data_IF_413433090113
#
_entry.id   IF_413433090113
#
_cell.length_a   1.000
_cell.length_b   1.000
_cell.length_c   1.000
_cell.angle_alpha   90.00
_cell.angle_beta   90.00
_cell.angle_gamma   90.00
#
_symmetry.space_group_name_H-M   'P 1'
#
loop_
_entity.id
_entity.type
_entity.pdbx_description
1 polymer ?
#
# COMPACT_ATOMS: atom_id res chain seq x y z
N UNK A 1 -39.62 -45.47 4.98
CA UNK A 1 -39.43 -44.21 5.97
C UNK A 1 -38.03 -43.88 5.28
N UNK A 2 -37.54 -43.30 4.05
CA UNK A 2 -36.03 -43.92 4.27
C UNK A 2 -35.27 -43.12 2.74
N UNK A 3 -35.80 -41.74 2.86
CA UNK A 3 -35.56 -40.54 1.69
C UNK A 3 -34.95 -39.11 1.95
N UNK A 4 -35.03 -39.01 3.23
CA UNK A 4 -35.15 -37.75 3.78
C UNK A 4 -33.71 -37.37 4.10
N UNK A 5 -32.53 -37.87 4.26
CA UNK A 5 -31.60 -37.82 4.81
C UNK A 5 -30.18 -37.24 3.29
N UNK A 6 -30.19 -37.45 2.07
CA UNK A 6 -29.55 -37.51 1.30
C UNK A 6 -29.40 -35.82 0.90
N UNK A 7 -30.61 -34.89 0.65
CA UNK A 7 -31.21 -34.15 0.04
C UNK A 7 -29.93 -32.97 1.11
N UNK A 8 -29.96 -33.14 2.19
CA UNK A 8 -29.89 -32.27 3.36
C UNK A 8 -28.31 -32.38 3.21
N UNK A 9 -27.64 -33.19 2.63
CA UNK A 9 -26.12 -33.15 2.94
C UNK A 9 -25.51 -33.02 1.59
N UNK A 10 -26.46 -33.46 0.32
CA UNK A 10 -25.72 -32.48 -0.84
C UNK A 10 -25.91 -31.11 -0.87
N UNK A 11 -26.81 -30.56 -0.09
CA UNK A 11 -27.17 -29.20 -0.04
C UNK A 11 -25.74 -28.42 0.97
N UNK A 12 -25.61 -29.31 2.14
CA UNK A 12 -24.72 -28.66 2.60
C UNK A 12 -23.40 -28.62 1.90
N UNK A 13 -22.82 -29.86 1.43
CA UNK A 13 -21.72 -29.80 1.11
C UNK A 13 -21.50 -28.73 -0.19
N UNK A 14 -22.39 -28.55 -1.30
CA UNK A 14 -22.61 -27.74 -2.26
C UNK A 14 -21.95 -26.28 -1.83
N UNK A 15 -23.24 -25.67 -0.31
CA UNK A 15 -23.36 -24.65 -0.12
C UNK A 15 -21.65 -24.01 0.45
N UNK A 16 -20.98 -25.23 0.87
CA UNK A 16 -19.42 -25.98 1.81
C UNK A 16 -18.56 -25.35 0.47
N UNK A 17 -18.63 -26.19 -0.37
CA UNK A 17 -17.73 -25.92 -1.43
C UNK A 17 -17.73 -24.55 -2.12
N UNK A 18 -18.85 -24.15 -2.50
CA UNK A 18 -18.94 -22.76 -3.26
C UNK A 18 -18.59 -21.87 -2.48
N UNK A 19 -18.46 -21.70 -0.69
CA UNK A 19 -18.03 -20.66 -0.05
C UNK A 19 -16.67 -20.75 0.06
N UNK A 20 -15.53 -22.22 -0.10
CA UNK A 20 -14.22 -22.15 -0.13
C UNK A 20 -13.94 -21.87 -1.40
N UNK A 21 -14.61 -22.05 -2.32
CA UNK A 21 -13.91 -21.72 -3.51
C UNK A 21 -14.11 -20.29 -3.98
N UNK A 22 -15.27 -19.07 -2.96
CA UNK A 22 -14.99 -17.65 -3.32
C UNK A 22 -14.00 -16.91 -2.18
N UNK A 23 -13.36 -17.81 -1.35
CA UNK A 23 -12.46 -17.24 -0.43
C UNK A 23 -11.67 -17.20 -0.95
N UNK A 24 -10.85 -18.60 -2.01
CA UNK A 24 -10.32 -18.50 -2.43
C UNK A 24 -9.22 -17.85 -3.48
N UNK A 25 -10.38 -17.08 -4.25
CA UNK A 25 -10.62 -16.37 -4.97
C UNK A 25 -10.12 -15.18 -5.06
N UNK A 26 -10.68 -14.33 -3.35
CA UNK A 26 -10.75 -13.38 -3.20
C UNK A 26 -9.45 -13.20 -2.73
N UNK A 27 -8.44 -14.19 -1.86
CA UNK A 27 -6.99 -14.40 -1.61
C UNK A 27 -6.36 -14.22 -2.32
N UNK A 28 -6.59 -15.06 -3.90
CA UNK A 28 -5.84 -14.94 -5.22
C UNK A 28 -5.94 -13.32 -5.84
N UNK A 29 -6.92 -12.88 -6.18
CA UNK A 29 -7.01 -10.97 -5.99
C UNK A 29 -6.15 -10.53 -5.38
N UNK A 30 -6.12 -10.97 -4.19
CA UNK A 30 -5.37 -9.90 -2.91
C UNK A 30 -3.84 -10.21 -3.33
N UNK A 31 -3.38 -11.73 -3.54
CA UNK A 31 -1.87 -11.90 -4.01
C UNK A 31 -1.39 -11.26 -5.46
N UNK A 32 -2.34 -11.88 -6.64
CA UNK A 32 -1.87 -10.76 -7.60
C UNK A 32 -1.90 -9.43 -7.97
N UNK A 33 -3.00 -9.12 -7.36
CA UNK A 33 -3.18 -7.07 -7.27
C UNK A 33 -1.67 -7.03 -7.00
N UNK A 34 -1.44 -7.32 -5.68
CA UNK A 34 0.04 -6.93 -5.00
C UNK A 34 1.16 -6.71 -5.67
N UNK A 35 0.85 -8.25 -6.81
CA UNK A 35 2.68 -8.93 -7.51
C UNK A 35 2.11 -7.58 -8.68
N UNK A 36 0.76 -7.01 -9.43
CA UNK A 36 1.06 -6.26 -10.08
C UNK A 36 1.22 -4.67 -10.18
N UNK A 37 0.95 -3.98 -8.39
CA UNK A 37 1.22 -2.88 -8.53
C UNK A 37 2.74 -2.76 -7.72
N UNK A 38 3.09 -3.80 -7.24
CA UNK A 38 4.75 -3.88 -6.96
C UNK A 38 5.64 -3.90 -8.24
N UNK A 39 5.29 -4.50 -9.41
CA UNK A 39 5.83 -3.82 -10.64
C UNK A 39 5.94 -2.39 -10.89
N UNK A 40 4.78 -1.24 -10.84
CA UNK A 40 4.76 0.23 -10.74
C UNK A 40 5.69 0.33 -9.46
N UNK A 41 5.46 0.03 -8.55
CA UNK A 41 6.13 0.87 -6.79
C UNK A 41 7.82 0.18 -7.04
N UNK A 42 8.07 -0.41 -7.96
CA UNK A 42 9.53 -1.03 -7.97
C UNK A 42 9.84 0.42 -8.92
N UNK A 43 9.24 0.71 -10.04
CA UNK A 43 9.67 2.06 -10.99
C UNK A 43 9.47 3.19 -10.36
N UNK A 44 8.53 3.12 -9.74
CA UNK A 44 7.99 4.68 -8.79
C UNK A 44 9.23 4.89 -7.53
N UNK A 45 9.63 3.83 -6.75
CA UNK A 45 10.98 3.68 -5.86
C UNK A 45 12.30 4.03 -6.86
N UNK A 46 12.34 3.84 -8.13
CA UNK A 46 13.97 3.90 -8.59
C UNK A 46 13.83 5.39 -8.56
N UNK A 47 12.81 5.66 -9.68
CA UNK A 47 12.50 7.34 -9.80
C UNK A 47 12.50 7.97 -8.60
N UNK A 48 12.03 7.83 -7.65
CA UNK A 48 11.72 8.73 -6.60
C UNK A 48 12.85 9.02 -5.34
N UNK A 49 13.67 8.02 -5.58
CA UNK A 49 14.35 7.46 -4.42
C UNK A 49 15.93 7.55 -4.91
N UNK A 50 16.17 6.23 -5.65
CA UNK A 50 17.53 5.08 -6.40
C UNK A 50 17.91 5.95 -7.10
N UNK A 51 17.56 6.46 -7.75
CA UNK A 51 17.96 7.25 -8.86
C UNK A 51 18.64 8.94 -8.80
N UNK A 52 17.89 9.60 -7.79
CA UNK A 52 18.58 10.83 -7.26
C UNK A 52 19.39 10.64 -5.64
N UNK A 53 19.25 9.44 -5.33
CA UNK A 53 20.16 9.00 -4.41
C UNK A 53 22.05 8.95 -5.32
N UNK A 54 21.90 8.36 -6.34
CA UNK A 54 22.99 8.20 -7.55
C UNK A 54 23.02 9.26 -8.06
N UNK A 55 22.23 10.24 -8.63
CA UNK A 55 22.62 10.90 -9.64
C UNK A 55 22.84 12.09 -8.30
N UNK A 56 22.40 12.37 -7.21
CA UNK A 56 22.79 13.81 -6.48
C UNK A 56 21.96 15.02 -6.76
N UNK A 57 21.45 14.70 -7.84
CA UNK A 57 20.64 16.29 -8.49
C UNK A 57 18.92 15.63 -8.80
N UNK A 58 18.26 16.67 -8.70
CA UNK A 58 16.95 16.70 -8.80
C UNK A 58 16.74 16.85 -10.69
N UNK A 59 17.55 17.75 -10.83
CA UNK A 59 17.26 18.16 -12.97
C UNK A 59 17.51 16.71 -13.50
N UNK A 60 18.41 16.38 -13.37
CA UNK A 60 18.92 14.94 -13.76
C UNK A 60 17.94 13.82 -13.24
N UNK A 61 17.83 13.66 -12.43
CA UNK A 61 16.82 12.08 -11.95
C UNK A 61 15.18 12.77 -12.63
N UNK A 62 15.02 13.93 -12.94
CA UNK A 62 13.76 14.15 -13.66
C UNK A 62 13.99 13.24 -14.97
N UNK A 63 14.78 13.36 -15.38
CA UNK A 63 15.04 12.40 -16.97
C UNK A 63 15.01 11.05 -16.87
N UNK A 64 15.22 10.87 -16.24
CA UNK A 64 14.45 9.84 -15.72
C UNK A 64 13.18 9.46 -15.33
N UNK A 65 12.75 10.08 -14.55
CA UNK A 65 11.05 10.19 -14.35
C UNK A 65 10.50 10.50 -15.35
N UNK A 66 10.09 11.45 -16.61
CA UNK A 66 10.43 11.91 -17.69
C UNK A 66 10.31 10.39 -18.86
N UNK A 67 11.13 9.68 -18.68
CA UNK A 67 11.30 8.18 -19.57
C UNK A 67 10.25 7.32 -19.27
N UNK A 68 10.31 7.15 -17.83
CA UNK A 68 9.66 6.16 -17.47
C UNK A 68 8.34 6.21 -17.04
N UNK A 69 7.79 7.65 -17.05
CA UNK A 69 6.42 7.77 -16.87
C UNK A 69 5.52 7.71 -18.24
N UNK A 70 5.79 6.87 -19.42
CA UNK A 70 4.64 6.66 -20.16
C UNK A 70 4.72 5.44 -19.85
N UNK A 71 5.27 4.56 -19.35
CA UNK A 71 4.90 3.02 -18.88
C UNK A 71 3.82 2.88 -18.33
N UNK A 72 3.19 3.81 -16.99
CA UNK A 72 2.25 3.35 -16.19
C UNK A 72 1.61 5.05 -15.94
N UNK A 73 1.66 5.71 -16.48
CA UNK A 73 0.98 6.96 -16.60
C UNK A 73 0.15 7.35 -17.87
N UNK A 74 0.02 6.67 -18.91
CA UNK A 74 -0.78 6.38 -20.36
C UNK A 74 -2.23 6.11 -19.41
N UNK A 75 -2.88 6.53 -20.65
CA UNK A 75 -4.11 6.24 -20.53
C UNK A 75 -5.02 5.00 -20.13
N UNK A 76 -4.27 3.55 -20.94
CA UNK A 76 -4.28 2.47 -20.87
C UNK A 76 -3.80 2.10 -19.44
N UNK A 77 -2.27 2.14 -18.98
CA UNK A 77 -1.46 1.22 -18.24
C UNK A 77 -1.75 2.15 -17.06
N UNK A 78 -2.04 3.06 -16.46
CA UNK A 78 -2.32 3.89 -15.05
C UNK A 78 -3.38 2.88 -14.61
N UNK A 79 -4.66 2.87 -15.21
CA UNK A 79 -5.89 2.15 -14.64
C UNK A 79 -5.36 1.02 -14.48
N UNK A 80 -5.00 0.23 -15.59
CA UNK A 80 -4.39 -1.47 -15.26
C UNK A 80 -3.38 -1.67 -14.36
N UNK A 81 -1.86 -0.97 -14.40
CA UNK A 81 -1.12 -1.22 -13.80
C UNK A 81 -1.29 -0.35 -12.38
N UNK A 82 -1.79 0.24 -11.78
CA UNK A 82 -2.02 1.45 -10.65
C UNK A 82 -3.01 0.99 -9.82
N UNK A 83 -4.16 1.76 -11.08
CA UNK A 83 -5.81 2.01 -10.44
C UNK A 83 -6.08 0.81 -9.64
N UNK A 84 -6.47 -0.01 -10.78
CA UNK A 84 -7.04 -1.58 -10.80
C UNK A 84 -6.80 -2.17 -9.56
N UNK A 85 -5.08 -2.54 -9.85
CA UNK A 85 -4.59 -3.09 -8.89
C UNK A 85 -4.54 -3.03 -7.13
N UNK A 86 -4.55 -1.71 -7.29
CA UNK A 86 -4.54 -0.89 -6.13
C UNK A 86 -6.12 -1.16 -5.19
N UNK A 87 -7.00 -0.82 -6.04
CA UNK A 87 -8.64 -1.09 -5.21
C UNK A 87 -8.81 -2.41 -5.61
N UNK A 88 -8.41 -3.35 -6.33
CA UNK A 88 -9.01 -4.68 -6.02
C UNK A 88 -7.99 -5.14 -5.20
N UNK A 89 -6.44 -4.80 -4.33
CA UNK A 89 -5.85 -5.17 -3.49
C UNK A 89 -6.48 -4.65 -2.12
N UNK A 90 -6.90 -3.40 -1.92
CA UNK A 90 -7.91 -2.64 -0.58
C UNK A 90 -8.86 -3.03 -0.80
N UNK A 91 -9.77 -3.55 -1.90
CA UNK A 91 -11.80 -4.19 -1.65
C UNK A 91 -10.94 -5.49 -1.46
N UNK A 92 -10.13 -6.65 -1.69
CA UNK A 92 -10.51 -8.03 -1.01
C UNK A 92 -9.68 -8.02 0.23
N UNK A 93 -8.68 -7.01 0.58
CA UNK A 93 -8.46 -6.86 2.14
C UNK A 93 -9.57 -6.53 3.15
N UNK A 94 -10.31 -5.71 2.74
CA UNK A 94 -11.73 -5.48 3.52
C UNK A 94 -12.40 -6.68 3.33
N UNK A 95 -12.90 -7.15 2.49
CA UNK A 95 -13.14 -8.63 2.15
C UNK A 95 -13.24 -9.70 3.10
N UNK A 96 -11.79 -10.09 2.96
CA UNK A 96 -11.13 -10.77 4.11
C UNK A 96 -11.28 -10.30 5.61
N UNK A 97 -11.54 -9.32 5.79
CA UNK A 97 -12.02 -8.84 6.93
C UNK A 97 -13.23 -9.11 7.73
N UNK A 98 -14.35 -8.69 6.57
CA UNK A 98 -15.83 -9.34 6.60
C UNK A 98 -16.32 -10.26 6.90
N UNK A 99 -15.12 -11.48 5.83
CA UNK A 99 -15.12 -12.40 6.12
C UNK A 99 -14.83 -13.32 7.11
N UNK A 100 -13.96 -13.01 7.65
CA UNK A 100 -13.38 -13.41 9.14
C UNK A 100 -14.44 -13.03 10.37
N UNK A 101 -14.55 -11.76 10.09
CA UNK A 101 -15.87 -11.33 10.96
C UNK A 101 -17.01 -12.21 10.78
N UNK A 102 -17.80 -12.85 10.03
CA UNK A 102 -18.69 -13.14 9.32
C UNK A 102 -18.52 -15.00 10.27
N UNK A 103 -17.46 -15.26 9.76
CA UNK A 103 -16.97 -16.73 10.35
C UNK A 103 -16.70 -16.17 12.08
N UNK A 104 -16.11 -15.78 12.30
CA UNK A 104 -16.06 -15.18 14.17
C UNK A 104 -17.83 -15.41 15.08
N UNK A 105 -18.97 -14.40 14.35
CA UNK A 105 -20.06 -14.41 14.39
C UNK A 105 -20.74 -16.13 14.62
N UNK A 106 -20.39 -16.67 13.00
CA UNK A 106 -21.25 -18.28 13.26
C UNK A 106 -20.44 -19.33 14.16
N UNK A 107 -19.11 -19.01 14.66
CA UNK A 107 -18.08 -19.84 15.34
C UNK A 107 -18.81 -19.30 16.88
N UNK A 108 -19.30 -18.28 17.23
CA UNK A 108 -19.87 -18.36 18.19
C UNK A 108 -21.28 -17.82 18.42
N UNK A 109 -21.81 -18.80 17.64
CA UNK A 109 -23.70 -18.59 17.69
C UNK A 109 -23.87 -17.43 17.69
N UNK A 110 -23.58 -16.46 17.25
CA UNK A 110 -24.07 -15.06 17.59
C UNK A 110 -25.38 -14.87 16.41
N UNK A 111 -26.85 -14.79 17.12
CA UNK A 111 -28.10 -14.67 16.45
C UNK A 111 -28.40 -13.03 16.86
N UNK A 112 -28.76 -12.69 17.40
CA UNK A 112 -29.40 -11.36 17.87
C UNK A 112 -28.03 -10.20 17.77
N UNK A 113 -28.77 -9.11 17.39
CA UNK A 113 -27.85 -7.80 17.21
C UNK A 113 -27.02 -7.72 18.44
N UNK A 114 -27.42 -7.94 19.57
CA UNK A 114 -26.81 -7.66 20.90
C UNK A 114 -25.21 -8.86 20.87
N UNK A 115 -25.46 -10.16 20.74
CA UNK A 115 -24.42 -11.05 20.66
C UNK A 115 -23.71 -10.38 19.49
N UNK A 116 -23.82 -9.99 18.18
CA UNK A 116 -22.97 -9.33 17.34
C UNK A 116 -22.07 -8.18 17.94
N UNK A 117 -22.72 -7.28 18.98
CA UNK A 117 -22.43 -6.37 19.59
C UNK A 117 -20.63 -6.95 20.72
N UNK A 118 -21.21 -7.87 21.93
CA UNK A 118 -20.58 -8.52 22.28
C UNK A 118 -19.10 -9.18 21.93
N UNK A 119 -19.77 -9.24 20.88
CA UNK A 119 -18.58 -10.57 20.19
C UNK A 119 -17.56 -9.77 19.59
N UNK A 120 -16.39 -9.95 20.15
CA UNK A 120 -14.93 -8.47 19.70
C UNK A 120 -14.85 -8.95 17.97
N UNK A 121 -14.52 -7.88 16.96
CA UNK A 121 -13.46 -8.30 16.42
C UNK A 121 -12.41 -9.09 16.26
N UNK A 122 -11.88 -9.87 15.18
CA UNK A 122 -10.31 -10.67 14.78
C UNK A 122 -9.49 -9.50 15.25
N UNK A 123 -8.58 -10.00 15.74
CA UNK A 123 -7.64 -8.90 16.24
C UNK A 123 -6.70 -8.56 14.32
N UNK A 124 -6.85 -7.76 14.46
CA UNK A 124 -5.57 -7.15 13.22
C UNK A 124 -3.91 -7.73 13.30
N UNK A 125 -4.02 -8.06 12.25
CA UNK A 125 -2.31 -8.80 11.78
C UNK A 125 -1.63 -7.60 11.48
N UNK A 126 -0.68 -7.16 12.09
CA UNK A 126 0.80 -6.29 11.89
C UNK A 126 0.59 -5.60 10.75
N UNK A 127 0.72 -6.87 9.98
CA UNK A 127 1.14 -6.18 8.32
C UNK A 127 -0.67 -5.55 7.95
N UNK A 128 -1.96 -6.00 8.27
CA UNK A 128 -3.60 -5.59 7.78
C UNK A 128 -3.22 -3.71 8.55
N UNK A 129 -2.83 -4.14 9.67
CA UNK A 129 -3.10 -2.64 10.73
C UNK A 129 -2.25 -1.50 9.99
N UNK A 130 -0.71 -1.89 9.47
CA UNK A 130 0.26 -1.08 8.52
C UNK A 130 -0.67 -1.12 7.22
N UNK A 131 -1.30 -1.63 6.53
CA UNK A 131 -2.02 -1.45 5.37
C UNK A 131 -3.50 -0.64 5.49
N UNK A 132 -3.83 -0.51 6.59
CA UNK A 132 -5.25 0.73 6.43
C UNK A 132 -4.48 1.87 6.98
N UNK A 133 -3.63 1.98 7.54
CA UNK A 133 -3.39 3.11 7.95
C UNK A 133 -2.37 4.10 7.08
N UNK A 134 -1.45 3.27 5.64
CA UNK A 134 -1.55 3.27 4.62
C UNK A 134 -2.33 3.86 3.24
N UNK A 135 -3.49 3.71 3.38
CA UNK A 135 -4.96 3.89 2.75
C UNK A 135 -5.11 5.88 3.01
N UNK A 136 -4.89 6.11 4.17
CA UNK A 136 -5.27 7.05 4.10
C UNK A 136 -3.98 8.25 3.35
N UNK A 137 -2.63 8.57 4.18
CA UNK A 137 -1.53 8.41 3.48
C UNK A 137 -1.39 8.44 1.96
N UNK A 138 -1.91 6.80 1.33
CA UNK A 138 -1.22 6.80 -0.09
C UNK A 138 -2.01 7.63 -0.67
N UNK A 139 -3.77 7.76 -0.53
CA UNK A 139 -4.45 8.54 -0.68
C UNK A 139 -4.31 9.95 -0.96
N UNK A 140 -3.75 10.72 0.25
CA UNK A 140 -3.15 12.00 0.05
C UNK A 140 -1.98 11.89 -0.98
N UNK A 141 -1.28 10.94 -0.94
CA UNK A 141 0.08 11.04 -2.06
C UNK A 141 -0.43 11.46 -2.65
N UNK A 142 -1.59 10.22 -3.53
CA UNK A 142 -2.49 10.79 -5.26
C UNK A 142 -3.04 11.45 -5.39
N UNK A 143 -3.71 11.98 -4.31
CA UNK A 143 -4.42 13.38 -4.59
C UNK A 143 -3.71 14.26 -4.82
N UNK A 144 -2.75 14.67 -4.15
CA UNK A 144 -1.74 15.95 -4.25
C UNK A 144 -0.99 15.86 -5.65
N UNK A 145 -0.26 14.46 -5.76
CA UNK A 145 0.69 14.34 -6.53
C UNK A 145 -0.23 14.22 -8.26
N UNK A 146 -1.37 13.52 -8.05
CA UNK A 146 -2.04 13.13 -9.50
C UNK A 146 -3.11 13.68 -9.55
N UNK A 147 -4.08 13.35 -8.85
CA UNK A 147 -5.72 13.96 -8.85
C UNK A 147 -6.00 15.84 -9.08
N UNK A 148 -5.65 16.49 -8.07
CA UNK A 148 -5.19 17.73 -7.86
C UNK A 148 -4.50 18.27 -9.69
N UNK A 149 -3.38 18.17 -10.11
CA UNK A 149 -2.61 18.74 -11.24
C UNK A 149 -3.73 18.49 -12.34
N UNK A 150 -4.43 17.10 -12.63
CA UNK A 150 -5.37 16.71 -13.18
C UNK A 150 -6.52 17.29 -13.19
N UNK A 151 -7.21 17.75 -11.84
CA UNK A 151 -8.63 19.01 -11.60
C UNK A 151 -7.91 20.01 -12.16
N UNK A 152 -7.21 20.54 -11.48
CA UNK A 152 -7.06 21.94 -11.48
C UNK A 152 -6.70 22.69 -13.03
N UNK A 153 -5.78 21.47 -13.67
CA UNK A 153 -4.65 22.13 -15.13
C UNK A 153 -5.03 21.02 -16.32
N UNK A 154 -5.82 19.78 -16.05
CA UNK A 154 -6.60 19.43 -16.91
C UNK A 154 -5.23 18.11 -17.33
N UNK A 155 -4.19 18.16 -16.98
CA UNK A 155 -3.07 17.47 -16.88
C UNK A 155 -2.49 17.36 -15.81
N UNK A 156 -1.19 16.22 -15.29
CA UNK A 156 -0.28 16.25 -14.13
C UNK A 156 1.43 16.71 -15.46
N UNK A 157 1.43 16.89 -16.19
CA UNK A 157 2.95 17.12 -17.14
C UNK A 157 3.78 17.94 -16.16
N UNK A 158 3.41 19.28 -15.38
CA UNK A 158 4.16 19.92 -14.67
C UNK A 158 4.62 18.99 -13.42
N UNK A 159 4.28 18.05 -13.08
CA UNK A 159 4.43 17.52 -12.01
C UNK A 159 5.58 16.57 -11.69
N UNK A 160 7.20 16.80 -10.93
CA UNK A 160 7.77 16.07 -11.43
C UNK A 160 8.82 15.78 -9.66
N UNK A 161 9.83 15.89 -9.84
CA UNK A 161 10.25 15.95 -8.94
C UNK A 161 10.64 16.92 -7.63
N UNK A 162 10.84 18.38 -8.62
CA UNK A 162 10.72 19.72 -8.45
C UNK A 162 9.55 19.99 -7.69
N UNK A 163 8.71 19.62 -7.99
CA UNK A 163 7.18 19.59 -7.51
C UNK A 163 6.94 19.25 -6.06
N UNK A 164 8.12 18.48 -5.41
CA UNK A 164 8.08 17.93 -4.83
C UNK A 164 9.46 18.32 -3.63
N UNK A 165 10.50 18.63 -4.17
CA UNK A 165 11.20 19.77 -3.40
C UNK A 165 10.62 20.93 -3.11
N UNK A 166 9.89 21.76 -4.04
CA UNK A 166 9.59 22.89 -3.64
C UNK A 166 7.81 22.63 -2.19
N UNK A 167 7.53 22.11 -2.10
CA UNK A 167 6.29 21.46 -1.24
C UNK A 167 7.31 21.36 0.16
N UNK A 168 8.24 20.66 -0.11
CA UNK A 168 9.11 20.38 0.95
C UNK A 168 9.76 22.15 1.82
N UNK A 169 10.02 22.41 0.65
CA UNK A 169 10.55 24.24 1.16
C UNK A 169 9.56 25.00 1.74
N UNK A 170 8.25 24.42 1.03
CA UNK A 170 7.11 25.64 1.50
C UNK A 170 6.43 25.01 2.41
N UNK A 171 6.35 23.69 3.35
CA UNK A 171 6.09 23.19 4.65
C UNK A 171 6.96 22.12 4.87
N UNK A 172 8.21 22.21 5.36
CA UNK A 172 9.19 21.39 5.65
C UNK A 172 8.70 20.50 6.86
N UNK A 173 8.01 20.80 7.95
CA UNK A 173 7.63 19.99 8.86
C UNK A 173 6.66 19.17 8.33
N UNK A 174 5.85 19.21 7.39
CA UNK A 174 4.22 18.35 7.23
C UNK A 174 4.71 17.47 6.14
N UNK A 175 6.02 17.82 5.32
CA UNK A 175 6.64 17.45 4.49
C UNK A 175 7.46 16.18 4.36
N UNK A 176 8.32 16.24 5.40
CA UNK A 176 9.28 15.49 5.79
C UNK A 176 8.52 14.60 6.67
N UNK A 177 7.89 14.85 7.89
CA UNK A 177 7.19 14.33 8.72
C UNK A 177 6.25 13.13 7.77
N UNK A 178 5.40 13.53 7.26
CA UNK A 178 4.25 12.94 6.39
C UNK A 178 5.14 11.68 5.54
N UNK A 179 5.98 12.57 4.95
CA UNK A 179 6.53 11.27 3.63
C UNK A 179 7.38 10.27 4.71
N UNK A 180 8.18 10.56 6.18
CA UNK A 180 8.79 9.37 6.54
C UNK A 180 7.60 8.77 7.27
N UNK A 181 6.52 9.12 7.75
CA UNK A 181 5.88 7.86 8.13
C UNK A 181 5.25 7.33 7.30
N UNK A 182 4.61 7.46 5.93
CA UNK A 182 3.89 7.20 4.91
C UNK A 182 5.42 6.09 4.13
N UNK A 183 6.35 6.49 4.35
CA UNK A 183 7.38 5.51 3.48
C UNK A 183 8.02 4.40 4.86
N UNK A 184 7.92 5.01 5.96
CA UNK A 184 8.09 3.81 7.00
C UNK A 184 6.90 2.69 7.00
N UNK A 185 5.56 3.76 7.14
CA UNK A 185 4.06 2.31 7.01
C UNK A 185 4.43 1.23 5.59
N UNK A 186 5.14 2.10 4.30
CA UNK A 186 4.28 1.56 3.17
C UNK A 186 5.73 0.52 3.11
N UNK A 187 7.01 0.93 3.47
CA UNK A 187 8.08 -0.52 3.26
C UNK A 187 7.29 -1.63 4.13
N UNK A 188 7.32 -1.08 5.47
CA UNK A 188 6.88 -2.55 6.78
C UNK A 188 5.59 -3.04 6.25
N UNK A 189 4.42 -2.70 5.51
CA UNK A 189 3.62 -3.16 4.85
C UNK A 189 4.02 -4.28 3.74
N UNK A 190 4.92 -3.74 2.74
CA UNK A 190 5.24 -4.12 1.79
C UNK A 190 6.32 -5.48 1.85
N UNK A 191 7.16 -5.83 2.70
CA UNK A 191 8.13 -5.98 3.31
C UNK A 191 7.20 -7.34 4.31
N UNK A 192 6.83 -7.03 5.36
CA UNK A 192 5.82 -8.18 5.43
C UNK A 192 4.63 -9.08 4.83
N UNK A 193 4.04 -8.14 3.83
CA UNK A 193 3.18 -8.32 3.00
C UNK A 193 4.11 -9.81 2.49
N UNK A 194 5.13 -9.35 1.11
CA UNK A 194 5.94 -10.59 0.87
C UNK A 194 6.74 -11.58 1.30
N UNK A 195 6.51 -11.24 2.77
CA UNK A 195 7.30 -12.28 3.42
C UNK A 195 6.01 -13.68 3.50
N UNK A 196 4.84 -13.18 4.00
CA UNK A 196 3.40 -14.10 4.08
C UNK A 196 3.36 -14.32 2.60
N UNK A 197 3.25 -14.19 1.50
CA UNK A 197 2.94 -13.95 0.38
C UNK A 197 3.89 -15.62 -0.25
N UNK A 198 5.54 -15.59 0.64
CA UNK A 198 6.56 -16.41 -0.41
C UNK A 198 7.19 -17.45 1.11
N UNK A 199 6.29 -17.61 2.05
CA UNK A 199 6.45 -18.66 2.98
C UNK A 199 7.69 -18.38 4.38
N UNK A 200 8.24 -16.93 4.04
CA UNK A 200 9.02 -16.78 5.48
C UNK A 200 8.37 -16.12 6.10
N UNK A 201 7.53 -15.78 6.55
CA UNK A 201 6.74 -15.36 7.97
C UNK A 201 7.19 -16.00 8.98
N UNK A 202 7.59 -15.66 10.43
CA UNK A 202 7.78 -16.30 11.69
C UNK A 202 6.43 -17.35 11.83
N UNK A 203 5.12 -17.00 11.45
CA UNK A 203 4.03 -17.86 11.82
C UNK A 203 4.04 -18.99 10.74
N UNK A 204 4.63 -18.82 10.08
CA UNK A 204 4.59 -20.02 8.76
C UNK A 204 6.34 -21.09 8.59
N UNK A 205 6.51 -20.88 10.12
CA UNK A 205 7.27 -22.17 10.44
C UNK A 205 6.22 -23.75 10.57
N UNK A 206 7.45 -24.91 10.30
CA UNK A 206 6.76 -25.98 10.42
C UNK A 206 6.98 -26.75 12.17
N UNK A 207 5.95 -27.35 12.76
CA UNK A 207 6.29 -27.94 13.17
C UNK A 207 6.88 -28.78 14.19
N UNK A 208 7.55 -29.17 12.87
CA UNK A 208 8.68 -30.56 12.72
C UNK A 208 10.08 -29.77 13.08
N UNK A 209 10.23 -28.50 12.94
CA UNK A 209 11.78 -27.85 13.43
C UNK A 209 11.91 -28.19 14.51
N UNK A 210 13.23 -28.33 14.96
CA UNK A 210 13.70 -28.75 16.64
C UNK A 210 13.73 -27.44 17.38
N UNK A 211 14.25 -25.83 16.21
CA UNK A 211 14.37 -24.99 17.07
C UNK A 211 13.44 -23.96 16.73
N UNK A 212 12.31 -24.37 16.60
CA UNK A 212 11.18 -23.54 16.33
C UNK A 212 11.10 -22.13 16.45
N UNK A 213 11.63 -21.77 17.83
CA UNK A 213 11.76 -20.91 18.76
C UNK A 213 12.48 -19.66 17.61
N UNK A 214 13.90 -20.11 17.76
CA UNK A 214 15.56 -19.95 16.74
C UNK A 214 14.90 -19.05 15.83
N UNK A 215 14.75 -20.61 14.69
CA UNK A 215 13.64 -19.78 13.81
C UNK A 215 13.19 -18.48 13.28
N UNK A 216 11.88 -18.61 14.22
CA UNK A 216 11.07 -17.57 14.15
C UNK A 216 11.46 -15.97 14.36
N UNK A 217 12.42 -16.52 15.66
CA UNK A 217 13.41 -15.66 15.86
C UNK A 217 14.08 -14.69 14.57
N UNK A 218 15.25 -15.45 14.59
CA UNK A 218 15.61 -15.33 13.00
C UNK A 218 14.72 -14.36 11.95
N UNK A 219 13.52 -14.93 11.41
CA UNK A 219 13.07 -14.43 10.72
C UNK A 219 12.29 -13.48 10.66
N UNK A 220 11.99 -12.89 12.04
CA UNK A 220 11.34 -11.72 12.50
C UNK A 220 12.73 -10.86 12.92
N UNK A 221 13.97 -10.74 12.96
CA UNK A 221 15.07 -9.73 12.79
C UNK A 221 14.99 -9.34 11.43
N UNK A 222 15.59 -10.83 10.37
CA UNK A 222 15.89 -10.41 9.24
C UNK A 222 14.59 -9.64 8.24
N UNK A 223 13.13 -9.92 8.53
CA UNK A 223 12.21 -8.98 7.94
C UNK A 223 12.07 -7.37 8.27
N UNK A 224 12.34 -7.18 9.85
CA UNK A 224 12.64 -6.01 10.18
C UNK A 224 14.07 -5.31 9.64
N UNK A 225 15.00 -5.87 9.51
CA UNK A 225 16.30 -5.56 8.98
C UNK A 225 16.39 -5.18 7.95
N UNK A 226 15.50 -5.72 6.49
CA UNK A 226 15.27 -5.82 5.55
C UNK A 226 14.51 -4.30 5.59
N UNK A 227 13.58 -4.38 5.75
CA UNK A 227 12.39 -3.03 6.26
C UNK A 227 13.22 -1.89 7.08
N UNK A 228 13.94 -1.95 6.90
CA UNK A 228 14.67 -1.32 8.34
C UNK A 228 15.79 -0.69 6.96
N UNK A 229 16.48 -1.32 6.30
CA UNK A 229 17.49 -0.59 5.52
C UNK A 229 16.92 -0.64 4.09
N UNK A 230 15.50 -0.92 3.54
CA UNK A 230 14.93 -0.40 2.81
C UNK A 230 14.13 1.37 2.97
N UNK A 231 13.69 1.26 3.91
CA UNK A 231 12.89 2.44 4.68
C UNK A 231 14.53 3.43 4.61
N UNK A 232 15.58 3.23 5.29
CA UNK A 232 16.52 4.30 5.00
C UNK A 232 17.48 4.30 3.58
N UNK A 233 17.43 3.74 2.69
CA UNK A 233 17.53 3.56 1.59
C UNK A 233 16.55 4.34 0.40
N UNK A 234 15.35 4.71 0.80
CA UNK A 234 14.04 5.43 0.17
C UNK A 234 13.95 6.43 1.05
N UNK A 235 14.20 7.05 2.06
CA UNK A 235 14.58 8.28 2.34
C UNK A 235 15.97 9.17 2.22
N UNK A 236 17.20 8.12 2.26
CA UNK A 236 18.06 8.77 1.46
C UNK A 236 18.04 9.56 0.46
N UNK A 237 17.24 8.76 -0.52
CA UNK A 237 17.20 9.63 -1.99
C UNK A 237 16.30 10.50 -2.04
N UNK A 238 14.95 10.23 -1.35
CA UNK A 238 13.59 11.24 -1.30
C UNK A 238 14.01 11.93 -0.52
N UNK A 239 14.10 11.81 1.06
CA UNK A 239 14.08 13.11 1.36
C UNK A 239 15.56 14.03 1.72
N UNK A 240 16.46 12.98 1.30
CA UNK A 240 18.00 13.27 1.70
C UNK A 240 18.22 14.35 0.45
N UNK A 241 18.10 13.76 -0.97
CA UNK A 241 18.06 14.38 -2.02
C UNK A 241 16.70 15.92 -2.42
N UNK A 242 16.14 14.55 -2.68
CA UNK A 242 14.84 15.69 -3.50
C UNK A 242 13.73 16.37 -2.37
N UNK A 243 13.39 16.16 -1.26
CA UNK A 243 13.24 16.85 -0.07
C UNK A 243 13.68 18.62 -0.18
N UNK A 244 15.58 18.11 -0.29
CA UNK A 244 16.19 19.73 0.17
C UNK A 244 16.89 20.33 -1.17
N UNK A 245 16.43 20.02 -2.20
CA UNK A 245 16.53 20.45 -3.86
C UNK A 245 16.31 22.01 -3.50
N UNK A 246 14.86 22.30 -2.63
CA UNK A 246 14.37 24.01 -2.47
C UNK A 246 12.92 24.02 -3.23
N UNK A 247 12.55 25.29 -3.50
CA UNK A 247 11.92 26.16 -4.02
C UNK A 247 12.34 26.00 -5.27
N UNK A 248 11.57 25.68 -6.00
CA UNK A 248 11.49 26.27 -7.96
C UNK A 248 11.37 27.21 -7.91
N UNK A 249 12.07 28.47 -8.88
CA UNK A 249 11.88 29.60 -9.15
C UNK A 249 10.97 29.80 -10.46
N UNK A 250 10.80 31.27 -11.03
CA UNK A 250 10.14 31.67 -12.16
C UNK A 250 8.32 31.26 -12.00
N UNK A 251 8.12 31.29 -13.15
CA UNK A 251 6.19 31.27 -13.04
C UNK A 251 6.26 29.46 -13.10
N UNK A 252 6.95 28.57 -12.94
CA UNK A 252 6.76 27.23 -13.00
C UNK A 252 6.71 26.95 -10.95
N UNK A 253 7.55 27.72 -10.31
CA UNK A 253 7.00 27.80 -9.19
C UNK A 253 5.87 28.21 -8.72
N UNK A 254 5.72 30.02 -9.13
CA UNK A 254 4.35 29.88 -9.05
C UNK A 254 2.86 29.22 -9.22
N UNK A 255 2.93 28.36 -10.34
CA UNK A 255 2.12 27.19 -10.45
C UNK A 255 2.14 26.01 -9.57
N UNK A 256 3.42 25.92 -8.98
CA UNK A 256 3.32 24.98 -7.56
C UNK A 256 2.65 25.54 -6.28
N UNK A 257 2.74 26.84 -6.27
CA UNK A 257 2.37 27.36 -4.75
C UNK A 257 0.97 27.81 -5.19
N UNK A 258 0.32 27.84 -6.37
CA UNK A 258 -1.16 27.66 -6.64
C UNK A 258 -1.58 26.57 -6.34
N UNK A 259 -0.98 25.27 -6.71
CA UNK A 259 -1.63 23.61 -6.63
C UNK A 259 -1.52 23.68 -4.73
N UNK A 260 -0.43 24.10 -4.59
CA UNK A 260 -0.20 24.03 -2.84
C UNK A 260 -0.89 24.77 -1.95
N UNK A 261 -1.84 25.80 -2.74
CA UNK A 261 -3.02 26.40 -2.17
C UNK A 261 -4.12 25.70 -1.82
N UNK A 262 -4.57 24.62 -2.52
CA UNK A 262 -5.83 23.53 -2.98
C UNK A 262 -6.03 22.34 -1.80
N UNK A 263 -4.43 22.26 -0.75
CA UNK A 263 -4.51 21.48 -0.23
C UNK A 263 -5.33 21.76 1.02
N UNK A 264 -6.19 20.86 1.23
CA UNK A 264 -6.52 21.24 2.74
C UNK A 264 -5.74 21.04 3.97
N UNK A 265 -5.71 21.53 5.08
CA UNK A 265 -4.47 21.57 6.03
C UNK A 265 -2.87 22.14 6.06
N UNK A 266 -2.42 22.20 4.59
CA UNK A 266 -1.46 22.99 4.06
C UNK A 266 -1.25 24.58 3.63
N UNK A 267 -2.73 24.49 2.35
CA UNK A 267 -2.85 25.81 1.70
C UNK A 267 -3.86 27.13 2.89
N UNK A 268 -3.63 26.61 4.51
CA UNK A 268 -3.87 28.08 5.01
C UNK A 268 -3.11 28.35 5.58
N UNK A 269 -1.65 28.26 6.01
CA UNK A 269 -0.72 28.68 6.57
C UNK A 269 0.12 29.45 5.74
#
# INVERSE_FOLDING_TARGET
>A
MERLGGVRLSVHTHKLCAYCTNISLVLRIQKYSSYTFTAFAALHIANVSIIPLATRSVIESNRYLLLTRPYYQSALTEPLLVGLPLVAHVTSGIALRLWRRRQALQRYGAETRTDKRTIPWPVLSGTSALGYALVPLASFHVWTTRILPLYAHGDSSLINLNYISHGFALHPFVSFTGFTVMVGVGVWHFVWGASKWLGFAPSQVNSDEEDKALVRKRRWYAINGIAAALTGLWLAGGLGVVGRDGKMPGWVGKEYDELYKYLPIIGRW
#
